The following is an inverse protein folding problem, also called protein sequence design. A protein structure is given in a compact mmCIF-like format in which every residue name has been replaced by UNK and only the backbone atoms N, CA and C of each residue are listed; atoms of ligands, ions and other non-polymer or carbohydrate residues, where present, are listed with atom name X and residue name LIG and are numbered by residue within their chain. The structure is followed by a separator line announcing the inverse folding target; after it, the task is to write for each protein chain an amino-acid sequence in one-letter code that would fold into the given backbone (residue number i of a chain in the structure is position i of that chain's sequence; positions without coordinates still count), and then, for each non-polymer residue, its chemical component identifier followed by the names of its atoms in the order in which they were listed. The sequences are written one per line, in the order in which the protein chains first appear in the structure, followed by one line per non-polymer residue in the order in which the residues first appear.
data_IF_876702525200
#
_entry.id   IF_876702525200
#
_cell.length_a   1.000
_cell.length_b   1.000
_cell.length_c   1.000
_cell.angle_alpha   90.00
_cell.angle_beta   90.00
_cell.angle_gamma   90.00
#
_symmetry.space_group_name_H-M   'P 1'
#
loop_
_entity.id
_entity.type
_entity.pdbx_description
1 polymer ?
#
# COMPACT_ATOMS: atom_id res chain seq x y z
N UNK A 1 4.98 12.34 5.88
CA UNK A 1 3.55 13.27 6.08
C UNK A 1 2.59 13.41 5.12
N UNK A 2 1.46 13.23 5.47
CA UNK A 2 0.58 13.73 3.81
C UNK A 2 -0.25 15.23 4.15
N UNK A 3 -0.03 15.75 3.04
CA UNK A 3 -0.81 16.99 2.99
C UNK A 3 -1.86 17.40 2.34
N UNK A 4 -2.99 17.24 2.97
CA UNK A 4 -3.64 17.27 2.04
C UNK A 4 -5.00 18.46 2.85
N UNK A 5 -5.91 19.23 1.27
CA UNK A 5 -6.07 20.44 1.04
C UNK A 5 -7.62 20.25 1.22
N UNK A 6 -8.70 20.37 1.80
CA UNK A 6 -10.62 20.58 1.44
C UNK A 6 -10.76 21.83 0.21
N UNK A 7 -11.15 21.58 -0.73
CA UNK A 7 -12.09 22.44 -1.66
C UNK A 7 -12.97 22.96 -1.36
N UNK A 8 -14.04 21.97 -1.07
CA UNK A 8 -15.39 21.73 -0.93
C UNK A 8 -15.54 21.33 -0.52
N UNK A 9 -16.59 21.09 0.36
CA UNK A 9 -17.44 20.43 1.64
C UNK A 9 -19.10 20.49 1.39
N UNK A 10 -19.69 19.44 0.99
CA UNK A 10 -21.11 19.57 0.94
C UNK A 10 -21.42 18.53 2.17
N UNK A 11 -23.27 18.28 2.87
CA UNK A 11 -23.60 17.31 3.22
C UNK A 11 -23.28 16.03 2.63
N UNK A 12 -23.25 15.91 1.37
CA UNK A 12 -22.89 14.36 0.78
C UNK A 12 -20.94 14.16 0.89
N UNK A 13 -20.50 15.08 0.96
CA UNK A 13 -18.45 14.81 0.98
C UNK A 13 -17.95 15.88 0.48
N UNK A 14 -16.44 15.36 0.64
CA UNK A 14 -15.17 16.07 0.45
C UNK A 14 -14.94 16.09 -0.84
N UNK A 15 -14.85 17.50 -1.50
CA UNK A 15 -13.44 16.91 -2.48
C UNK A 15 -13.00 18.37 -2.32
N UNK A 16 -11.09 17.87 -2.38
CA UNK A 16 -9.39 18.01 -1.81
C UNK A 16 -8.97 17.39 -2.67
N UNK A 17 -7.53 18.10 -2.51
CA UNK A 17 -6.64 17.38 -3.02
C UNK A 17 -5.31 16.94 -1.64
N UNK A 18 -4.42 16.11 -2.61
CA UNK A 18 -3.65 15.36 -1.85
C UNK A 18 -2.04 16.07 -2.51
N UNK A 19 -1.23 16.89 -1.99
CA UNK A 19 -0.23 17.50 -1.90
C UNK A 19 1.24 16.76 -2.42
N UNK A 20 1.16 15.68 -1.27
CA UNK A 20 2.07 14.87 -0.33
C UNK A 20 1.77 13.45 0.18
N UNK A 21 2.40 12.58 -0.10
CA UNK A 21 2.02 11.09 0.14
C UNK A 21 3.23 10.55 0.48
N UNK A 22 3.67 10.69 1.77
CA UNK A 22 5.11 10.07 2.49
C UNK A 22 5.57 10.94 2.32
N UNK A 23 6.98 10.59 1.16
CA UNK A 23 8.11 11.52 0.78
C UNK A 23 8.07 11.97 -0.73
N UNK A 24 6.70 11.84 -1.21
CA UNK A 24 6.53 11.84 -2.91
C UNK A 24 5.12 13.21 -2.51
N UNK A 25 5.87 13.77 -3.71
CA UNK A 25 5.45 14.82 -4.03
C UNK A 25 4.26 14.20 -5.09
N UNK A 26 2.89 14.70 -4.58
CA UNK A 26 1.94 14.22 -6.17
C UNK A 26 0.82 15.30 -6.24
N UNK A 27 0.11 15.37 -6.82
CA UNK A 27 -1.00 16.26 -6.98
C UNK A 27 -2.61 15.17 -6.73
N UNK A 28 -2.92 14.80 -5.90
CA UNK A 28 -4.28 13.64 -6.10
C UNK A 28 -5.28 13.83 -5.72
N UNK A 29 -6.76 14.06 -6.25
CA UNK A 29 -7.69 14.45 -6.12
C UNK A 29 -8.52 13.37 -5.38
N UNK A 30 -9.36 13.92 -4.25
CA UNK A 30 -10.09 13.05 -3.61
C UNK A 30 -11.77 13.62 -4.01
N UNK A 31 -12.71 12.41 -3.73
CA UNK A 31 -12.81 11.31 -3.43
C UNK A 31 -12.05 10.61 -4.64
N UNK A 32 -10.90 9.32 -4.68
CA UNK A 32 -9.92 8.63 -5.27
C UNK A 32 -10.20 7.17 -4.28
N UNK A 33 -9.36 6.13 -5.10
CA UNK A 33 -9.09 4.99 -4.35
C UNK A 33 -7.48 4.90 -4.51
N UNK A 34 -7.06 3.80 -4.29
CA UNK A 34 -5.64 3.33 -4.01
C UNK A 34 -5.65 2.00 -5.39
N UNK A 35 -4.60 1.94 -6.35
CA UNK A 35 -4.49 1.11 -6.94
C UNK A 35 -4.06 -0.54 -5.74
N UNK A 36 -4.56 -1.44 -6.01
CA UNK A 36 -4.68 -2.61 -5.01
C UNK A 36 -3.33 -3.52 -5.99
N UNK A 37 -2.43 -3.51 -4.74
CA UNK A 37 -1.14 -4.37 -5.33
C UNK A 37 -1.09 -5.58 -4.37
N UNK A 38 -0.60 -6.61 -5.35
CA UNK A 38 0.17 -8.04 -4.26
C UNK A 38 1.28 -7.81 -4.23
N UNK A 39 2.28 -7.95 -3.61
CA UNK A 39 3.96 -8.33 -3.67
C UNK A 39 4.17 -7.04 -4.38
N UNK A 40 3.82 -5.78 -4.57
CA UNK A 40 4.22 -4.88 -5.37
C UNK A 40 3.56 -4.83 -6.46
N UNK A 41 3.09 -5.85 -7.13
CA UNK A 41 2.11 -5.69 -8.46
C UNK A 41 0.88 -5.52 -8.33
N UNK A 42 0.25 -5.42 -9.60
CA UNK A 42 -0.75 -4.96 -9.73
C UNK A 42 -1.21 -6.83 -10.58
N UNK A 43 -2.22 -7.34 -9.40
CA UNK A 43 -2.50 -8.66 -10.27
C UNK A 43 -2.73 -9.11 -11.84
N UNK A 44 -1.92 -9.43 -12.38
CA UNK A 44 -1.88 -10.64 -14.06
C UNK A 44 -1.53 -9.03 -14.41
N UNK A 45 -1.07 -8.19 -14.20
CA UNK A 45 -0.45 -7.32 -14.89
C UNK A 45 1.49 -6.55 -14.95
N UNK A 46 2.24 -7.02 -16.33
CA UNK A 46 3.22 -6.57 -15.65
C UNK A 46 4.01 -5.03 -15.51
N UNK A 47 4.34 -4.48 -15.17
CA UNK A 47 4.94 -3.05 -15.49
C UNK A 47 4.72 -2.31 -16.87
N UNK A 48 5.18 -2.91 -17.84
CA UNK A 48 5.06 -2.66 -18.87
C UNK A 48 3.91 -2.65 -19.74
N UNK A 49 3.40 -3.75 -19.28
CA UNK A 49 1.80 -3.62 -19.80
C UNK A 49 0.73 -2.51 -19.36
N UNK A 50 1.40 -2.34 -17.76
CA UNK A 50 0.52 -1.35 -17.05
C UNK A 50 0.86 0.31 -17.88
N UNK A 51 2.10 0.10 -18.38
CA UNK A 51 2.73 1.57 -18.74
C UNK A 51 1.79 2.16 -20.15
N UNK A 52 1.85 0.94 -20.35
CA UNK A 52 1.14 0.79 -22.46
C UNK A 52 -0.27 0.60 -22.12
N UNK A 53 -0.99 0.24 -21.11
CA UNK A 53 -2.05 0.07 -21.47
C UNK A 53 -3.26 0.32 -20.48
N UNK A 54 -2.62 0.99 -19.34
CA UNK A 54 -3.57 1.63 -18.20
C UNK A 54 -3.24 3.26 -18.26
N UNK A 55 -4.54 3.49 -18.66
CA UNK A 55 -4.83 5.00 -18.57
C UNK A 55 -5.12 5.67 -17.71
N UNK A 56 -4.40 6.46 -16.75
CA UNK A 56 -5.24 6.98 -15.20
C UNK A 56 -5.47 8.70 -15.21
N UNK A 57 -6.75 8.53 -14.99
CA UNK A 57 -6.88 10.44 -14.84
C UNK A 57 -5.92 10.91 -13.63
N UNK A 58 -5.62 10.32 -12.73
CA UNK A 58 -4.61 10.78 -12.01
C UNK A 58 -3.55 9.67 -11.63
N UNK A 59 -2.43 10.38 -11.37
CA UNK A 59 -1.64 9.41 -10.60
C UNK A 59 -1.74 8.73 -9.58
N UNK A 60 -1.80 7.31 -9.68
CA UNK A 60 -2.27 6.21 -8.39
C UNK A 60 -1.53 6.05 -6.99
N UNK A 61 -2.04 5.88 -6.02
CA UNK A 61 -1.31 5.62 -4.85
C UNK A 61 -1.35 4.25 -4.72
N UNK A 62 -0.13 3.69 -4.97
CA UNK A 62 -0.31 1.66 -4.81
C UNK A 62 -0.42 0.93 -3.16
N UNK A 63 -1.37 0.44 -3.19
CA UNK A 63 -1.75 0.04 -1.95
C UNK A 63 -0.78 -1.56 -1.71
N UNK A 64 0.43 -1.12 -0.91
CA UNK A 64 0.81 -2.82 -0.69
C UNK A 64 0.40 -3.60 0.31
N UNK A 65 -0.02 -4.69 0.45
CA UNK A 65 -0.37 -5.45 1.90
C UNK A 65 0.25 -6.45 2.34
N UNK A 66 1.19 -6.14 3.88
CA UNK A 66 1.78 -6.61 4.50
C UNK A 66 1.87 -8.22 4.11
N UNK A 67 0.49 -8.77 4.81
CA UNK A 67 0.55 -10.45 4.22
C UNK A 67 1.07 -10.96 3.08
N UNK A 68 0.94 -10.02 1.68
CA UNK A 68 1.53 -10.40 0.75
C UNK A 68 3.20 -10.32 0.79
N UNK A 69 3.88 -9.39 1.59
CA UNK A 69 5.23 -9.25 1.68
C UNK A 69 5.76 -9.81 2.82
N UNK A 70 5.30 -10.47 3.71
CA UNK A 70 5.86 -10.86 4.90
C UNK A 70 6.64 -11.96 5.11
N UNK A 71 6.50 -12.66 4.23
CA UNK A 71 7.46 -14.00 4.05
C UNK A 71 8.99 -13.47 3.27
N UNK A 72 8.67 -12.26 2.41
CA UNK A 72 9.44 -12.08 1.89
C UNK A 72 10.48 -11.15 2.42
N UNK A 73 10.36 -10.02 3.64
CA UNK A 73 11.06 -8.96 4.34
C UNK A 73 12.53 -8.94 4.38
N UNK A 74 12.85 -10.49 4.73
CA UNK A 74 14.39 -10.80 4.69
C UNK A 74 15.64 -10.00 3.40
N UNK A 75 14.49 -10.72 2.48
CA UNK A 75 15.10 -10.39 1.31
C UNK A 75 15.39 -9.00 0.66
N UNK A 76 13.65 -8.49 0.79
CA UNK A 76 13.97 -7.31 0.43
C UNK A 76 14.73 -6.11 0.90
N UNK A 77 14.73 -6.54 2.71
CA UNK A 77 15.73 -5.92 3.48
C UNK A 77 17.12 -5.77 3.05
N UNK A 78 17.82 -7.06 2.57
CA UNK A 78 19.02 -7.46 2.02
C UNK A 78 19.00 -6.38 0.81
N UNK A 79 18.50 -6.25 -0.07
CA UNK A 79 18.18 -5.50 -1.43
C UNK A 79 18.41 -4.28 -1.42
N UNK A 80 18.58 -3.56 -0.56
CA UNK A 80 18.67 -2.25 0.04
C UNK A 80 18.02 -0.81 -0.67
N UNK A 81 17.01 -1.41 -1.50
CA UNK A 81 16.33 -0.69 -2.41
C UNK A 81 15.01 -0.16 -1.82
N UNK A 82 14.75 -1.28 -0.71
CA UNK A 82 13.08 -0.91 -0.29
C UNK A 82 12.45 -1.34 -0.81
N UNK A 83 11.04 -1.73 -1.11
CA UNK A 83 9.75 -3.06 -1.76
C UNK A 83 9.24 -2.12 -2.96
N UNK A 84 9.48 -0.56 -2.61
CA UNK A 84 9.21 0.22 -4.93
C UNK A 84 10.63 -0.84 -5.37
N UNK A 85 11.71 -0.58 -4.98
CA UNK A 85 12.57 -1.10 -6.23
C UNK A 85 12.65 -2.87 -6.34
N UNK A 86 12.51 -3.17 -5.32
CA UNK A 86 12.56 -4.43 -5.25
C UNK A 86 11.64 -5.29 -6.43
N UNK A 87 10.37 -5.07 -5.90
CA UNK A 87 9.40 -5.29 -6.92
C UNK A 87 9.04 -4.28 -8.47
N UNK A 88 10.13 -3.78 -8.76
CA UNK A 88 10.46 -2.80 -10.36
C UNK A 88 9.04 -2.07 -10.29
N UNK A 89 8.59 -1.44 -9.08
CA UNK A 89 7.55 -0.41 -9.16
C UNK A 89 8.10 1.02 -10.25
N UNK A 90 7.29 1.52 -10.60
CA UNK A 90 7.55 2.92 -11.45
C UNK A 90 8.19 4.02 -10.84
N UNK A 91 9.47 4.23 -10.92
CA UNK A 91 10.22 5.59 -9.98
C UNK A 91 9.22 6.45 -9.40
N UNK A 92 9.36 6.79 -8.05
CA UNK A 92 8.60 7.66 -7.63
C UNK A 92 6.89 7.55 -7.12
N UNK A 93 6.79 5.87 -7.85
CA UNK A 93 5.72 5.94 -7.35
C UNK A 93 5.00 5.46 -6.38
N UNK A 94 4.21 6.83 -5.50
CA UNK A 94 3.49 6.92 -4.17
C UNK A 94 2.83 5.49 -3.52
N UNK A 95 3.55 4.82 -2.77
CA UNK A 95 3.14 3.42 -2.09
C UNK A 95 2.65 3.90 -0.13
N UNK A 96 1.37 2.92 -0.19
CA UNK A 96 0.90 3.03 1.15
C UNK A 96 0.58 1.67 1.36
N UNK A 97 1.67 1.07 2.73
CA UNK A 97 1.13 -0.39 3.28
C UNK A 97 0.81 -0.21 4.08
N UNK A 98 -0.43 -1.28 3.89
CA UNK A 98 -1.49 -2.02 4.78
C UNK A 98 -1.42 -3.38 5.68
N UNK A 99 -1.90 -2.91 7.31
CA UNK A 99 -1.56 -4.07 7.39
C UNK A 99 -1.94 -5.11 7.35
N UNK A 100 -3.32 -5.38 6.66
CA UNK A 100 -3.81 -6.07 5.84
C UNK A 100 -4.42 -6.52 4.96
N UNK A 101 -4.83 -7.45 3.68
CA UNK A 101 -5.29 -7.36 2.70
C UNK A 101 -6.85 -7.13 2.44
N UNK A 102 -6.94 -6.63 2.20
CA UNK A 102 -8.64 -6.58 1.62
C UNK A 102 -9.41 -7.27 1.07
N UNK A 103 -8.52 -8.22 0.15
CA UNK A 103 -8.94 -9.35 -0.77
C UNK A 103 -9.10 -10.84 -0.27
N UNK A 104 -8.30 -10.83 1.56
CA UNK A 104 -8.22 -12.14 1.65
C UNK A 104 -8.94 -12.27 2.82
N UNK A 105 -9.78 -13.56 3.20
CA UNK A 105 -10.04 -13.79 4.53
C UNK A 105 -9.34 -13.68 5.41
N UNK A 106 -10.15 -12.87 7.16
CA UNK A 106 -9.77 -12.91 7.68
C UNK A 106 -10.64 -13.74 8.87
N UNK A 107 -9.80 -14.22 10.20
CA UNK A 107 -10.16 -14.79 11.16
C UNK A 107 -10.49 -14.21 12.26
N UNK A 108 -11.35 -13.94 12.73
CA UNK A 108 -11.14 -12.98 14.00
C UNK A 108 -10.98 -13.43 15.42
N UNK A 109 -10.72 -12.47 16.03
CA UNK A 109 -10.19 -12.82 17.20
C UNK A 109 -8.89 -13.50 18.14
N UNK A 110 -8.18 -13.02 16.88
CA UNK A 110 -6.67 -13.59 17.41
C UNK A 110 -5.38 -12.54 17.58
N UNK A 111 -6.26 -11.04 18.19
CA UNK A 111 -5.51 -9.78 18.43
C UNK A 111 -5.33 -9.98 19.76
N UNK A 112 -4.34 -9.44 20.20
CA UNK A 112 -4.30 -9.36 22.29
C UNK A 112 -3.09 -8.43 22.63
N UNK A 113 -3.49 -7.70 23.46
CA UNK A 113 -2.32 -6.67 24.18
C UNK A 113 -0.97 -6.62 23.37
N UNK A 114 -0.61 -8.05 23.21
CA UNK A 114 0.93 -8.38 22.92
C UNK A 114 1.23 -7.84 21.15
N UNK A 115 0.51 -8.22 20.60
CA UNK A 115 0.48 -9.03 19.37
C UNK A 115 -1.36 -8.59 18.11
N UNK A 116 -0.77 -8.51 17.32
CA UNK A 116 -1.88 -8.44 15.88
C UNK A 116 -1.54 -9.59 15.09
N UNK A 117 -2.70 -10.21 14.28
CA UNK A 117 -3.17 -11.09 13.76
C UNK A 117 -2.58 -10.88 12.38
N UNK A 118 -2.03 -11.42 11.70
CA UNK A 118 -1.97 -10.96 9.90
C UNK A 118 -2.34 -12.87 9.55
N UNK A 119 -2.75 -12.72 8.29
CA UNK A 119 -3.05 -14.09 7.71
C UNK A 119 -1.90 -13.97 6.79
N UNK A 120 -0.84 -14.73 5.98
CA UNK A 120 -0.33 -14.60 4.83
C UNK A 120 -0.48 -15.94 3.94
N UNK A 121 0.45 -15.92 3.08
CA UNK A 121 -0.30 -17.44 2.34
C UNK A 121 0.65 -18.71 3.01
N UNK A 122 1.57 -18.31 4.26
CA UNK A 122 2.58 -19.69 4.84
C UNK A 122 1.27 -19.62 6.23
N UNK A 123 -0.32 -19.26 5.98
CA UNK A 123 -0.97 -19.08 7.33
C UNK A 123 -0.72 -17.62 7.95
N UNK A 124 -1.28 -18.07 9.91
CA UNK A 124 -1.19 -17.11 10.39
C UNK A 124 0.20 -16.70 10.75
N UNK A 125 0.41 -14.89 11.11
CA UNK A 125 1.52 -14.45 11.85
C UNK A 125 0.80 -13.36 12.87
N UNK A 126 2.13 -13.76 13.92
CA UNK A 126 1.19 -12.62 15.23
C UNK A 126 3.01 -11.73 14.89
N UNK A 127 2.06 -10.45 14.87
CA UNK A 127 3.33 -9.10 14.68
C UNK A 127 3.25 -8.39 16.26
N UNK A 128 4.46 -8.94 16.64
CA UNK A 128 4.55 -8.35 17.95
C UNK A 128 4.90 -6.79 17.59
N UNK A 129 4.57 -5.99 18.34
CA UNK A 129 5.14 -4.13 18.04
C UNK A 129 6.67 -4.34 18.02
N UNK A 130 7.31 -4.72 19.14
CA UNK A 130 9.23 -4.69 18.38
C UNK A 130 9.40 -5.30 17.39
N UNK A 131 8.88 -6.16 16.65
CA UNK A 131 9.32 -6.01 15.07
C UNK A 131 8.89 -5.14 14.07
N UNK A 132 8.64 -4.26 14.09
CA UNK A 132 7.73 -2.88 13.42
C UNK A 132 8.88 -1.42 13.86
N UNK A 133 10.01 -1.60 14.30
CA UNK A 133 10.76 -0.47 14.66
C UNK A 133 11.87 -0.47 13.69
N UNK A 134 11.65 0.71 13.16
CA UNK A 134 13.12 1.25 11.83
C UNK A 134 14.25 0.98 12.26
#
# INVERSE_FOLDING_TARGET
MVKFVVQRSTVNGRIGKIFCWGNVKIEHETPSCMMYTRAGHIPHLTWDVVAVHLKYRQSPIYQLTLPSLFEALPVIEKSGGGIARFASMPEGAPTHLTLTDPLMERNMKFNNGGNIAIWTKGGRRNLCFFLLRP
#
